data_IF_582931831540
#
_entry.id   IF_582931831540
#
_cell.length_a   1.000
_cell.length_b   1.000
_cell.length_c   1.000
_cell.angle_alpha   90.00
_cell.angle_beta   90.00
_cell.angle_gamma   90.00
#
_symmetry.space_group_name_H-M   'P 1'
#
loop_
_entity.id
_entity.type
_entity.pdbx_description
1 polymer ?
#
# COMPACT_ATOMS: atom_id res chain seq x y z
N UNK A 1 -36.84 -1.89 -8.59
CA UNK A 1 -36.47 -1.82 -10.25
C UNK A 1 -34.99 -1.46 -10.50
N UNK A 2 -34.11 -2.71 -10.66
CA UNK A 2 -32.33 -2.29 -10.81
C UNK A 2 -32.91 -1.64 -12.13
N UNK A 3 -31.76 -0.36 -12.27
CA UNK A 3 -31.45 0.42 -12.89
C UNK A 3 -30.48 -0.29 -14.12
N UNK A 4 -30.50 -0.10 -15.41
CA UNK A 4 -29.23 -0.71 -16.12
C UNK A 4 -27.87 0.16 -16.23
N UNK A 5 -27.18 -0.23 -14.98
CA UNK A 5 -25.66 0.38 -15.29
C UNK A 5 -24.18 -0.67 -15.71
N UNK A 6 -23.20 -0.12 -15.86
CA UNK A 6 -22.12 -0.91 -16.21
C UNK A 6 -22.06 -1.57 -14.78
N UNK A 7 -22.31 -1.26 -13.88
CA UNK A 7 -22.12 -2.68 -12.70
C UNK A 7 -22.85 -3.81 -12.69
N UNK A 8 -24.30 -3.78 -13.49
CA UNK A 8 -25.17 -4.00 -13.43
C UNK A 8 -24.85 -5.58 -14.46
N UNK A 9 -24.16 -5.01 -15.62
CA UNK A 9 -23.28 -5.79 -17.30
C UNK A 9 -22.37 -6.62 -16.24
N UNK A 10 -21.29 -6.05 -15.81
CA UNK A 10 -20.30 -6.65 -15.06
C UNK A 10 -21.05 -7.87 -13.86
N UNK A 11 -21.50 -7.31 -13.14
CA UNK A 11 -22.43 -8.50 -12.31
C UNK A 11 -22.92 -9.91 -13.18
N UNK A 12 -23.49 -9.79 -13.86
CA UNK A 12 -24.01 -10.73 -14.85
C UNK A 12 -22.98 -11.75 -15.49
N UNK A 13 -21.61 -11.23 -16.02
CA UNK A 13 -20.47 -11.75 -16.17
C UNK A 13 -19.76 -12.36 -15.09
N UNK A 14 -19.60 -11.81 -13.97
CA UNK A 14 -19.03 -12.77 -12.76
C UNK A 14 -19.87 -13.46 -12.18
N UNK A 15 -20.96 -13.86 -11.85
CA UNK A 15 -22.37 -14.73 -11.85
C UNK A 15 -21.99 -15.95 -12.93
N UNK A 16 -22.23 -15.75 -14.18
CA UNK A 16 -21.93 -16.48 -15.04
C UNK A 16 -20.65 -17.48 -15.08
N UNK A 17 -20.66 -18.89 -14.76
CA UNK A 17 -19.92 -19.98 -14.64
C UNK A 17 -19.91 -20.20 -16.24
N UNK A 18 -20.49 -19.72 -17.49
CA UNK A 18 -20.22 -20.26 -18.96
C UNK A 18 -19.83 -18.71 -19.45
N UNK A 19 -19.41 -18.44 -20.51
CA UNK A 19 -18.92 -17.35 -21.68
C UNK A 19 -20.62 -17.18 -22.32
N UNK A 20 -21.18 -15.79 -22.25
CA UNK A 20 -22.77 -15.32 -22.59
C UNK A 20 -22.52 -14.83 -23.87
N UNK A 21 -23.34 -15.22 -24.67
CA UNK A 21 -23.64 -14.42 -26.02
C UNK A 21 -24.19 -12.67 -26.02
N UNK A 22 -24.74 -12.25 -26.65
CA UNK A 22 -25.43 -10.94 -26.40
C UNK A 22 -27.04 -11.20 -26.15
N UNK A 23 -27.55 -12.62 -26.93
CA UNK A 23 -28.73 -12.72 -26.42
C UNK A 23 -28.72 -12.98 -24.74
N UNK A 24 -28.02 -14.27 -24.64
CA UNK A 24 -28.05 -14.59 -23.27
C UNK A 24 -27.29 -13.26 -21.81
N UNK A 25 -26.66 -12.71 -22.51
CA UNK A 25 -26.67 -11.32 -21.81
C UNK A 25 -27.97 -10.46 -21.79
N UNK A 26 -28.92 -10.05 -22.90
CA UNK A 26 -30.19 -9.31 -22.78
C UNK A 26 -31.09 -9.85 -21.41
N UNK A 27 -31.40 -11.98 -22.11
CA UNK A 27 -32.23 -12.17 -20.86
C UNK A 27 -31.79 -12.31 -19.50
N UNK A 28 -30.59 -11.95 -19.12
CA UNK A 28 -29.71 -12.06 -18.08
C UNK A 28 -30.52 -10.56 -17.39
N UNK A 29 -30.06 -9.97 -18.39
CA UNK A 29 -30.74 -8.25 -17.68
C UNK A 29 -31.89 -7.95 -18.02
N UNK A 30 -32.40 -8.21 -18.47
CA UNK A 30 -34.51 -8.82 -18.16
C UNK A 30 -34.53 -9.39 -16.85
N UNK A 31 -34.49 -10.71 -16.38
CA UNK A 31 -34.31 -11.24 -15.27
C UNK A 31 -34.11 -10.59 -14.14
N UNK A 32 -32.35 -9.47 -13.77
CA UNK A 32 -32.14 -8.80 -12.72
C UNK A 32 -33.04 -7.74 -12.81
N UNK A 33 -33.28 -6.89 -13.83
CA UNK A 33 -33.98 -5.76 -13.69
C UNK A 33 -35.73 -5.75 -13.84
N UNK A 34 -36.27 -6.64 -13.94
CA UNK A 34 -37.77 -6.95 -13.73
C UNK A 34 -38.23 -6.48 -14.94
N UNK A 35 -37.67 -6.09 -16.11
CA UNK A 35 -38.38 -5.76 -17.31
C UNK A 35 -38.91 -6.74 -18.00
N UNK A 36 -40.45 -5.90 -18.65
CA UNK A 36 -41.16 -6.94 -19.87
C UNK A 36 -40.23 -7.15 -21.08
N UNK A 37 -40.86 -7.88 -21.83
CA UNK A 37 -40.07 -8.46 -22.91
C UNK A 37 -40.69 -7.33 -24.27
N UNK A 38 -41.50 -6.52 -24.18
CA UNK A 38 -42.26 -5.66 -24.42
C UNK A 38 -40.73 -4.11 -24.12
N UNK A 39 -40.69 -4.31 -23.46
CA UNK A 39 -39.61 -3.02 -23.07
C UNK A 39 -38.20 -3.45 -22.93
N UNK A 40 -37.75 -4.53 -23.68
CA UNK A 40 -37.00 -5.16 -23.99
C UNK A 40 -36.47 -4.85 -25.58
N UNK A 41 -37.69 -5.35 -26.23
CA UNK A 41 -38.13 -4.80 -27.19
C UNK A 41 -38.22 -3.33 -28.19
N UNK A 42 -38.49 -2.65 -27.06
CA UNK A 42 -39.09 -1.04 -27.53
C UNK A 42 -37.90 -0.32 -28.65
N UNK A 43 -38.66 -0.25 -29.48
CA UNK A 43 -37.81 0.19 -30.83
C UNK A 43 -37.70 1.82 -30.58
N UNK A 44 -36.53 2.09 -30.45
CA UNK A 44 -36.09 3.77 -30.62
C UNK A 44 -35.21 4.31 -32.26
N UNK A 45 -35.36 5.59 -32.26
CA UNK A 45 -34.40 6.01 -33.48
C UNK A 45 -32.95 6.50 -32.86
N UNK A 46 -32.16 6.22 -33.61
CA UNK A 46 -30.91 6.70 -33.00
C UNK A 46 -30.08 7.28 -34.26
N UNK A 47 -29.16 8.03 -34.09
CA UNK A 47 -28.42 8.55 -35.04
C UNK A 47 -28.68 9.77 -35.87
N UNK A 48 -28.31 10.52 -36.86
CA UNK A 48 -28.51 10.84 -37.74
C UNK A 48 -29.54 10.22 -38.94
N UNK A 49 -29.31 8.58 -39.38
CA UNK A 49 -29.68 8.17 -40.25
C UNK A 49 -30.81 7.39 -39.58
N UNK A 50 -31.26 7.63 -38.73
CA UNK A 50 -32.85 7.28 -38.10
C UNK A 50 -32.91 5.27 -37.71
N UNK A 51 -31.86 5.14 -37.97
CA UNK A 51 -31.71 3.77 -37.36
C UNK A 51 -32.76 2.90 -36.36
N UNK A 52 -33.54 2.20 -36.46
CA UNK A 52 -34.67 1.43 -35.22
C UNK A 52 -33.96 0.46 -34.81
N UNK A 53 -33.42 0.96 -33.31
CA UNK A 53 -32.92 -0.95 -33.10
C UNK A 53 -33.78 -0.74 -31.35
N UNK A 54 -33.22 -1.40 -30.43
CA UNK A 54 -34.02 -1.68 -29.30
C UNK A 54 -32.98 -0.41 -28.40
N UNK A 55 -33.64 0.29 -27.79
CA UNK A 55 -32.59 1.37 -26.90
C UNK A 55 -31.79 0.41 -25.14
N UNK A 56 -33.02 0.04 -25.06
CA UNK A 56 -32.23 -1.02 -23.61
C UNK A 56 -31.10 -2.22 -24.69
N UNK A 57 -31.29 -3.34 -25.52
CA UNK A 57 -30.13 -3.60 -26.19
C UNK A 57 -29.14 -2.29 -26.69
N UNK A 58 -29.68 -1.47 -27.22
CA UNK A 58 -28.12 -0.58 -27.09
C UNK A 58 -27.49 -0.36 -26.18
N UNK A 59 -28.08 0.58 -25.08
CA UNK A 59 -27.27 0.43 -23.33
C UNK A 59 -26.85 -0.74 -23.33
N UNK A 60 -27.27 -1.52 -23.44
CA UNK A 60 -26.29 -3.13 -23.00
C UNK A 60 -25.48 -3.28 -23.22
N UNK A 61 -25.60 -3.28 -24.24
CA UNK A 61 -24.22 -3.14 -25.88
C UNK A 61 -23.41 -2.32 -25.25
N UNK A 62 -23.76 -0.72 -25.43
CA UNK A 62 -22.49 0.65 -24.79
C UNK A 62 -21.89 -0.06 -23.05
N UNK A 63 -22.48 -0.20 -22.34
CA UNK A 63 -22.24 -0.71 -21.43
C UNK A 63 -20.81 -1.91 -21.26
N UNK A 64 -21.28 -2.68 -22.53
CA UNK A 64 -20.68 -4.09 -22.63
C UNK A 64 -19.79 -3.48 -23.32
N UNK A 65 -19.53 -2.74 -24.34
CA UNK A 65 -18.18 -2.34 -24.89
C UNK A 65 -17.01 -1.50 -24.00
N UNK A 66 -17.88 -0.36 -23.02
CA UNK A 66 -17.34 -0.11 -21.62
C UNK A 66 -16.10 -1.18 -21.03
N UNK A 67 -16.98 -1.95 -20.88
CA UNK A 67 -16.47 -3.52 -20.08
C UNK A 67 -15.26 -3.92 -20.77
N UNK A 68 -15.22 -4.28 -22.26
CA UNK A 68 -14.34 -4.68 -23.22
C UNK A 68 -13.38 -3.49 -23.12
N UNK A 69 -13.25 -2.39 -23.43
CA UNK A 69 -12.11 -1.67 -23.08
C UNK A 69 -11.72 -1.43 -22.07
N UNK A 70 -12.65 -1.62 -20.96
CA UNK A 70 -11.77 -1.37 -19.49
C UNK A 70 -10.68 -2.83 -19.40
N UNK A 71 -11.22 -3.93 -20.25
CA UNK A 71 -11.18 -5.55 -19.85
C UNK A 71 -11.83 -5.59 -18.61
N UNK A 72 -12.92 -5.94 -18.90
CA UNK A 72 -13.48 -6.87 -17.53
C UNK A 72 -14.53 -8.02 -18.35
N UNK A 73 -14.45 -8.22 -19.36
CA UNK A 73 -14.45 -9.40 -20.00
C UNK A 73 -13.82 -9.08 -20.95
N UNK A 74 -13.58 -10.63 -21.49
CA UNK A 74 -12.51 -10.96 -22.72
C UNK A 74 -13.62 -12.02 -23.77
N UNK A 75 -13.04 -11.56 -24.71
CA UNK A 75 -13.85 -12.67 -25.93
C UNK A 75 -13.11 -14.18 -25.93
N UNK A 76 -14.31 -14.99 -26.02
CA UNK A 76 -13.67 -16.23 -26.48
C UNK A 76 -13.40 -16.22 -27.40
N UNK A 77 -11.82 -17.17 -27.94
CA UNK A 77 -11.61 -17.59 -29.07
C UNK A 77 -12.63 -18.20 -29.77
N UNK A 78 -12.78 -17.80 -31.08
CA UNK A 78 -13.60 -18.88 -32.01
C UNK A 78 -14.71 -18.33 -32.19
N UNK A 79 -15.35 -17.77 -30.92
CA UNK A 79 -16.80 -17.44 -30.95
C UNK A 79 -17.00 -16.19 -31.33
N UNK A 80 -17.89 -15.82 -32.28
CA UNK A 80 -18.71 -14.61 -32.69
C UNK A 80 -19.21 -13.54 -31.33
N UNK A 81 -19.17 -13.20 -31.15
CA UNK A 81 -20.16 -11.95 -30.01
C UNK A 81 -20.55 -13.01 -28.44
N UNK A 82 -19.45 -14.17 -28.27
CA UNK A 82 -19.46 -14.27 -27.15
C UNK A 82 -18.20 -14.45 -26.12
N UNK A 83 -18.52 -13.37 -24.99
CA UNK A 83 -17.58 -12.88 -24.20
C UNK A 83 -17.86 -13.48 -22.55
N UNK A 84 -17.09 -13.70 -22.01
CA UNK A 84 -16.66 -14.17 -20.75
C UNK A 84 -15.57 -12.86 -19.49
N UNK A 85 -16.07 -13.22 -18.46
CA UNK A 85 -15.53 -12.74 -17.17
C UNK A 85 -14.09 -12.78 -17.40
N UNK A 86 -13.20 -11.80 -17.30
CA UNK A 86 -11.68 -12.64 -16.94
C UNK A 86 -11.28 -13.13 -15.78
N UNK A 87 -10.08 -14.10 -16.10
CA UNK A 87 -9.63 -14.73 -14.60
C UNK A 87 -9.79 -13.97 -12.60
N UNK A 88 -10.57 -14.82 -12.12
CA UNK A 88 -10.91 -15.07 -10.74
C UNK A 88 -9.38 -15.07 -10.08
N UNK A 89 -9.24 -14.68 -9.14
CA UNK A 89 -7.98 -15.00 -8.21
C UNK A 89 -8.17 -16.36 -7.24
N UNK A 90 -7.14 -17.12 -6.64
CA UNK A 90 -7.14 -18.21 -5.91
C UNK A 90 -7.79 -18.07 -4.61
N UNK A 91 -7.95 -16.52 -4.37
CA UNK A 91 -9.27 -16.64 -2.79
C UNK A 91 -10.88 -16.02 -3.40
N UNK A 92 -10.87 -16.14 -4.32
CA UNK A 92 -12.21 -16.08 -5.18
C UNK A 92 -12.48 -14.29 -5.52
N UNK A 93 -11.78 -14.17 -4.93
CA UNK A 93 -11.47 -12.12 -5.09
C UNK A 93 -11.86 -11.91 -6.72
N UNK A 94 -11.54 -10.41 -7.27
CA UNK A 94 -11.62 -9.77 -8.48
C UNK A 94 -9.75 -9.13 -8.43
N UNK A 95 -9.09 -9.55 -9.65
CA UNK A 95 -7.22 -9.12 -9.94
C UNK A 95 -7.90 -7.36 -10.63
N UNK A 96 -7.32 -6.43 -9.97
CA UNK A 96 -7.40 -5.16 -10.75
C UNK A 96 -6.52 -5.69 -11.95
N UNK A 97 -7.20 -4.67 -13.03
CA UNK A 97 -7.07 -4.92 -14.70
C UNK A 97 -5.39 -3.79 -14.51
N UNK A 98 -4.74 -3.95 -15.64
CA UNK A 98 -3.45 -3.24 -15.93
C UNK A 98 -3.61 -1.80 -16.11
N UNK A 99 -4.93 -1.04 -16.22
CA UNK A 99 -5.31 0.33 -16.12
C UNK A 99 -6.64 0.51 -16.13
N UNK A 100 -7.57 -0.02 -14.97
CA UNK A 100 -8.58 -0.25 -14.13
C UNK A 100 -7.89 0.45 -13.01
N UNK A 101 -8.95 1.51 -13.01
CA UNK A 101 -8.54 2.44 -11.21
C UNK A 101 -9.93 2.70 -11.55
N UNK A 102 -10.59 2.17 -10.18
CA UNK A 102 -11.87 2.60 -9.49
C UNK A 102 -12.18 2.53 -8.32
N UNK A 103 -12.83 4.09 -7.98
CA UNK A 103 -12.32 4.85 -6.47
C UNK A 103 -13.53 3.58 -6.22
N UNK A 104 -12.61 2.83 -4.43
CA UNK A 104 -13.08 2.24 -3.85
C UNK A 104 -14.14 2.92 -3.05
N UNK A 105 -13.83 3.94 -2.20
CA UNK A 105 -14.61 4.42 -1.10
C UNK A 105 -13.54 5.72 -0.89
N UNK A 106 -14.42 7.52 -0.74
CA UNK A 106 -13.96 8.10 -0.77
C UNK A 106 -14.78 8.59 0.83
N UNK A 107 -13.78 9.71 1.27
CA UNK A 107 -14.50 10.45 2.53
C UNK A 107 -13.39 11.94 2.50
N UNK A 108 -13.81 12.37 3.68
CA UNK A 108 -13.16 13.86 3.86
C UNK A 108 -11.09 13.80 4.30
N UNK A 109 -11.26 12.58 4.80
CA UNK A 109 -9.89 11.71 4.72
C UNK A 109 -9.21 11.73 3.87
N UNK A 110 -9.60 11.31 2.36
CA UNK A 110 -8.84 11.50 0.71
C UNK A 110 -9.84 10.10 0.31
N UNK A 111 -9.26 9.75 -0.63
CA UNK A 111 -9.80 8.36 -1.31
C UNK A 111 -9.02 7.09 -1.13
N UNK A 112 -9.71 6.05 -1.63
CA UNK A 112 -9.53 4.52 -1.83
C UNK A 112 -9.16 4.15 -3.28
N UNK A 113 -8.29 3.78 -3.72
CA UNK A 113 -8.61 3.68 -5.27
C UNK A 113 -8.27 2.03 -5.47
N UNK A 114 -9.03 1.04 -6.09
CA UNK A 114 -8.49 0.12 -6.61
C UNK A 114 -8.27 -0.47 -8.03
N UNK A 115 -7.17 -0.31 -7.92
CA UNK A 115 -6.11 -0.36 -9.44
C UNK A 115 -4.68 -0.63 -9.23
N UNK A 116 -4.46 -0.67 -10.72
CA UNK A 116 -2.84 -0.97 -10.63
C UNK A 116 -2.26 0.02 -10.16
N UNK A 117 -1.16 0.12 -9.37
CA UNK A 117 -0.35 1.32 -8.56
C UNK A 117 0.47 2.38 -9.40
N UNK A 118 0.83 1.56 -10.67
CA UNK A 118 1.76 1.86 -11.89
C UNK A 118 0.71 3.07 -12.40
N UNK A 119 -0.29 1.99 -12.94
CA UNK A 119 -0.96 2.91 -13.69
C UNK A 119 -1.90 4.08 -12.93
N UNK A 120 -2.17 3.91 -11.90
CA UNK A 120 -2.96 5.38 -11.07
C UNK A 120 -1.95 6.35 -11.27
N UNK A 121 -0.68 6.26 -10.37
CA UNK A 121 0.27 7.33 -10.23
C UNK A 121 0.64 7.74 -11.43
N UNK A 122 0.87 6.89 -13.08
CA UNK A 122 0.98 7.35 -13.76
C UNK A 122 0.20 9.03 -14.39
N UNK A 123 -0.87 8.64 -14.23
CA UNK A 123 -2.09 9.92 -14.65
C UNK A 123 -1.79 10.64 -13.09
N UNK A 124 -1.68 10.61 -11.80
CA UNK A 124 -1.73 11.65 -11.02
C UNK A 124 -0.85 13.16 -11.28
N UNK A 125 -1.60 14.22 -11.26
CA UNK A 125 -1.02 15.35 -11.36
C UNK A 125 -0.91 16.27 -9.63
N UNK A 126 -1.72 15.31 -9.24
CA UNK A 126 -1.59 16.33 -7.35
C UNK A 126 0.07 15.93 -6.86
N UNK A 127 0.64 17.07 -6.01
CA UNK A 127 1.83 17.01 -5.35
C UNK A 127 1.76 16.23 -4.48
N UNK A 128 2.51 15.68 -4.23
CA UNK A 128 3.17 14.63 -3.28
C UNK A 128 4.25 15.37 -2.31
N UNK A 129 3.84 14.63 -0.95
CA UNK A 129 4.43 15.02 0.06
C UNK A 129 4.72 14.15 0.85
N UNK A 130 4.53 12.98 0.72
CA UNK A 130 4.76 11.54 1.30
C UNK A 130 4.38 10.52 0.90
N UNK A 131 5.40 9.63 0.72
CA UNK A 131 5.35 8.43 0.39
C UNK A 131 5.24 7.24 1.52
N UNK A 132 4.35 6.86 1.89
CA UNK A 132 4.55 5.82 2.99
C UNK A 132 4.02 4.44 2.48
N UNK A 133 4.88 3.59 2.34
CA UNK A 133 4.26 2.54 1.96
C UNK A 133 4.95 1.01 2.82
N UNK A 134 4.67 -0.34 2.81
CA UNK A 134 5.05 -1.41 2.96
C UNK A 134 4.58 -2.58 1.86
N UNK A 135 5.87 -2.12 1.11
CA UNK A 135 5.29 -3.32 -0.38
C UNK A 135 5.43 -4.48 -0.18
N UNK A 136 4.50 -5.70 -0.73
CA UNK A 136 4.84 -6.84 -0.72
C UNK A 136 6.02 -7.59 -0.57
N UNK A 137 6.39 -8.07 0.24
CA UNK A 137 8.16 -8.41 0.53
C UNK A 137 8.55 -9.51 0.04
N UNK A 138 9.39 -9.21 -0.25
CA UNK A 138 10.18 -10.56 -1.04
C UNK A 138 10.15 -11.15 0.09
N UNK A 139 10.11 -12.09 -0.15
CA UNK A 139 9.79 -13.56 1.03
C UNK A 139 9.98 -14.92 -0.19
N UNK A 140 10.72 -15.74 0.19
CA UNK A 140 11.00 -17.48 -0.30
C UNK A 140 9.59 -17.94 -0.54
N UNK A 141 8.66 -17.72 0.69
CA UNK A 141 7.43 -18.35 0.54
C UNK A 141 6.48 -17.18 0.68
N UNK A 142 5.99 -17.05 -0.61
CA UNK A 142 4.65 -16.01 -0.81
C UNK A 142 4.05 -15.78 0.29
N UNK A 143 3.67 -14.80 0.95
CA UNK A 143 1.91 -14.51 1.62
C UNK A 143 1.23 -14.60 0.78
N UNK A 144 -0.45 -14.67 1.33
CA UNK A 144 -1.13 -13.88 0.28
C UNK A 144 -1.31 -12.85 -0.19
N UNK A 145 -0.40 -11.97 -0.31
CA UNK A 145 -0.31 -10.68 -0.92
C UNK A 145 0.52 -10.64 -2.19
N UNK A 146 1.23 -12.03 -2.61
CA UNK A 146 2.09 -12.42 -4.05
C UNK A 146 3.22 -12.21 -3.70
N UNK A 147 3.54 -11.65 -5.10
CA UNK A 147 5.76 -12.14 -5.54
C UNK A 147 6.17 -11.08 -5.84
N UNK A 148 5.72 -9.46 -5.52
CA UNK A 148 5.79 -8.43 -5.94
C UNK A 148 6.87 -8.42 -7.25
N UNK A 149 6.37 -8.71 -8.32
CA UNK A 149 6.94 -8.59 -9.29
C UNK A 149 7.19 -9.35 -10.22
N UNK A 150 7.48 -10.74 -9.08
CA UNK A 150 8.39 -12.09 -10.10
C UNK A 150 9.39 -12.91 -8.87
N UNK A 151 9.73 -13.98 -9.47
CA UNK A 151 10.92 -14.65 -8.66
C UNK A 151 12.50 -13.93 -8.93
N UNK A 152 12.97 -13.32 -7.89
CA UNK A 152 14.21 -12.84 -8.17
C UNK A 152 14.71 -11.61 -7.24
N UNK A 153 15.96 -11.32 -7.14
CA UNK A 153 16.27 -9.95 -6.30
C UNK A 153 16.18 -8.65 -7.24
N UNK A 154 16.45 -8.56 -8.39
CA UNK A 154 16.62 -7.63 -9.25
C UNK A 154 15.31 -7.68 -10.10
N UNK A 155 14.82 -8.40 -10.04
CA UNK A 155 13.35 -8.60 -10.85
C UNK A 155 12.11 -7.39 -9.57
N UNK A 156 12.17 -7.65 -8.10
CA UNK A 156 11.29 -7.12 -7.52
C UNK A 156 12.02 -6.21 -7.29
N UNK A 157 13.43 -5.68 -7.23
CA UNK A 157 14.00 -4.53 -7.23
C UNK A 157 13.11 -3.54 -8.32
N UNK A 158 13.09 -3.91 -9.75
CA UNK A 158 12.95 -3.29 -11.01
C UNK A 158 11.61 -2.60 -10.57
N UNK A 159 10.72 -3.79 -10.31
CA UNK A 159 9.29 -4.01 -10.26
C UNK A 159 8.87 -2.90 -9.08
N UNK A 160 9.58 -2.86 -7.95
CA UNK A 160 9.25 -1.50 -7.17
C UNK A 160 9.68 -0.12 -7.14
N UNK A 161 10.54 -0.08 -8.04
CA UNK A 161 11.19 1.21 -8.73
C UNK A 161 9.96 1.79 -9.63
N UNK A 162 10.02 0.54 -10.57
CA UNK A 162 8.76 1.02 -11.77
C UNK A 162 7.63 1.91 -11.53
N UNK A 163 6.85 0.71 -10.11
CA UNK A 163 5.89 1.63 -8.87
C UNK A 163 5.81 3.06 -8.40
N UNK A 164 6.74 3.80 -8.15
CA UNK A 164 7.80 4.10 -7.23
C UNK A 164 8.45 5.56 -8.06
N UNK A 165 8.77 5.11 -9.35
CA UNK A 165 9.21 6.37 -10.39
C UNK A 165 7.95 7.13 -10.30
N UNK A 166 6.86 6.93 -10.80
CA UNK A 166 5.71 8.10 -11.26
C UNK A 166 5.62 8.98 -9.95
N UNK A 167 5.56 8.26 -8.86
CA UNK A 167 5.74 9.10 -7.72
C UNK A 167 6.19 10.25 -7.24
N UNK A 168 7.89 9.45 -7.05
CA UNK A 168 8.81 10.30 -7.21
C UNK A 168 8.71 11.59 -8.15
N UNK A 169 8.49 11.76 -9.12
CA UNK A 169 8.11 12.68 -10.31
C UNK A 169 7.24 13.51 -9.68
N UNK A 170 6.31 13.29 -8.82
CA UNK A 170 5.66 14.26 -8.33
C UNK A 170 5.82 14.42 -6.79
N UNK A 171 6.39 14.52 -5.86
CA UNK A 171 7.18 14.74 -5.34
C UNK A 171 7.83 15.93 -5.18
N UNK A 172 7.03 17.08 -3.83
CA UNK A 172 7.59 18.82 -4.12
C UNK A 172 8.70 18.16 -3.42
N UNK A 173 9.73 19.44 -3.39
CA UNK A 173 11.11 19.58 -3.00
C UNK A 173 11.08 19.27 -1.46
N UNK A 174 11.90 18.24 -1.16
CA UNK A 174 12.26 18.14 0.55
C UNK A 174 11.31 16.82 1.21
N UNK A 175 10.00 16.77 -0.12
CA UNK A 175 9.34 15.61 0.01
C UNK A 175 10.22 14.01 0.59
N UNK A 176 9.35 13.29 1.59
CA UNK A 176 10.12 11.78 1.76
C UNK A 176 9.30 10.83 1.16
N UNK A 177 10.35 9.54 0.59
CA UNK A 177 9.48 8.84 0.46
C UNK A 177 10.28 7.44 1.81
N UNK A 178 9.24 6.75 2.15
CA UNK A 178 9.00 6.15 3.37
C UNK A 178 8.74 4.06 3.19
N UNK A 179 10.08 3.50 3.65
CA UNK A 179 9.51 2.14 2.80
C UNK A 179 9.60 1.31 4.21
N UNK A 180 8.89 0.70 4.61
CA UNK A 180 8.89 -0.14 5.08
C UNK A 180 8.74 -1.75 4.79
N UNK A 181 10.12 -2.29 5.05
CA UNK A 181 10.41 -3.63 4.19
C UNK A 181 10.90 -4.64 4.55
N UNK A 182 11.11 -5.80 4.40
CA UNK A 182 11.93 -7.00 5.53
C UNK A 182 12.99 -6.72 5.18
N UNK A 183 14.18 -7.42 6.86
CA UNK A 183 15.12 -7.67 6.44
C UNK A 183 15.15 -9.16 6.50
N UNK A 184 14.07 -9.73 6.26
CA UNK A 184 13.94 -11.33 6.93
C UNK A 184 14.07 -12.11 4.90
N UNK A 185 14.83 -11.27 3.96
CA UNK A 185 15.36 -12.64 3.12
C UNK A 185 16.34 -12.95 3.03
N UNK A 186 16.43 -14.45 2.94
CA UNK A 186 17.32 -15.00 2.95
C UNK A 186 18.20 -15.79 1.39
N UNK A 187 19.21 -15.82 1.75
CA UNK A 187 19.84 -16.64 0.21
C UNK A 187 19.13 -17.93 0.48
N UNK A 188 19.05 -18.80 -1.17
CA UNK A 188 18.35 -20.38 -1.14
C UNK A 188 19.27 -21.16 -0.25
N UNK A 189 18.86 -21.61 0.70
CA UNK A 189 19.28 -22.61 1.46
C UNK A 189 20.39 -22.41 2.29
N UNK A 190 20.68 -21.17 2.70
CA UNK A 190 21.81 -20.72 3.09
C UNK A 190 21.49 -19.93 4.51
N UNK A 191 21.86 -19.88 5.92
CA UNK A 191 21.78 -18.87 6.70
C UNK A 191 21.89 -17.62 6.38
N UNK A 192 22.95 -17.48 5.02
CA UNK A 192 23.25 -15.61 5.00
C UNK A 192 21.67 -15.30 4.54
N UNK A 193 21.25 -13.84 4.51
CA UNK A 193 20.94 -12.99 4.03
C UNK A 193 20.88 -12.57 2.50
N UNK A 194 19.90 -12.17 1.52
CA UNK A 194 20.21 -11.42 0.44
C UNK A 194 20.50 -10.17 0.70
N UNK A 195 21.37 -9.39 0.02
CA UNK A 195 22.02 -7.92 0.22
C UNK A 195 20.40 -6.87 -1.05
N UNK A 196 19.56 -7.62 -0.94
CA UNK A 196 18.82 -6.85 -1.63
C UNK A 196 18.26 -5.71 -1.01
N UNK A 197 17.95 -5.27 0.28
CA UNK A 197 18.04 -4.45 0.96
C UNK A 197 19.39 -3.27 0.59
N UNK A 198 20.42 -3.78 0.94
CA UNK A 198 21.38 -2.79 0.14
C UNK A 198 21.29 -2.71 -1.31
N UNK A 199 20.75 -3.67 -2.34
CA UNK A 199 20.92 -3.15 -3.62
C UNK A 199 19.89 -2.31 -4.07
N UNK A 200 18.31 -2.92 -3.42
CA UNK A 200 17.32 -1.73 -3.52
C UNK A 200 17.77 -0.44 -3.11
N UNK A 201 18.48 -0.03 -2.01
CA UNK A 201 18.83 1.06 -1.23
C UNK A 201 19.53 2.36 -2.32
N UNK A 202 20.51 1.13 -2.96
CA UNK A 202 21.48 2.07 -4.09
C UNK A 202 20.59 2.35 -5.34
N UNK A 203 19.67 1.58 -5.66
CA UNK A 203 18.96 1.49 -6.70
C UNK A 203 17.80 2.94 -6.43
N UNK A 204 17.26 3.00 -5.41
CA UNK A 204 16.42 4.25 -5.09
C UNK A 204 17.53 5.74 -5.24
N UNK A 205 18.40 5.51 -4.51
CA UNK A 205 19.29 6.34 -4.74
C UNK A 205 19.71 6.66 -6.47
N UNK A 206 20.38 5.71 -7.15
CA UNK A 206 20.94 5.80 -8.72
C UNK A 206 20.11 6.22 -9.70
N UNK A 207 19.05 5.28 -9.52
CA UNK A 207 17.64 5.50 -10.71
C UNK A 207 16.88 6.13 -10.01
N UNK A 208 16.03 6.75 -8.65
CA UNK A 208 15.32 7.82 -8.59
C UNK A 208 15.95 8.62 -8.54
N UNK A 209 16.93 8.91 -8.32
CA UNK A 209 17.58 10.34 -7.59
C UNK A 209 17.11 10.48 -6.44
N UNK A 210 16.90 9.46 -5.30
CA UNK A 210 16.46 9.90 -3.69
C UNK A 210 18.00 9.73 -3.11
N UNK A 211 18.00 10.25 -2.07
CA UNK A 211 18.60 10.74 -0.99
C UNK A 211 18.16 9.99 0.10
N UNK A 212 19.55 9.28 0.69
CA UNK A 212 18.69 8.62 2.07
C UNK A 212 18.70 9.50 3.42
N UNK A 213 18.18 9.29 3.94
CA UNK A 213 17.88 9.92 5.19
C UNK A 213 18.69 9.04 6.95
N UNK A 214 17.63 8.45 6.33
CA UNK A 214 17.58 7.34 8.06
C UNK A 214 17.22 5.88 7.20
N UNK A 215 17.21 4.66 8.59
CA UNK A 215 17.12 3.61 8.32
C UNK A 215 17.10 3.23 9.84
N UNK A 216 15.12 3.75 10.04
CA UNK A 216 14.29 3.64 11.22
C UNK A 216 14.38 1.87 11.05
N UNK A 217 14.74 1.99 12.57
CA UNK A 217 14.41 0.11 13.05
C UNK A 217 12.67 0.37 13.73
N UNK A 218 11.87 -0.23 12.82
CA UNK A 218 10.78 -0.64 13.83
C UNK A 218 10.48 -2.04 14.26
N UNK A 219 11.19 -2.28 15.97
CA UNK A 219 11.04 -3.31 16.57
C UNK A 219 9.84 -3.86 17.39
N UNK A 220 9.14 -4.86 16.13
CA UNK A 220 8.06 -5.69 16.99
C UNK A 220 8.31 -6.74 17.82
N UNK A 221 8.43 -6.53 19.38
CA UNK A 221 8.53 -7.66 20.35
C UNK A 221 7.57 -8.61 20.26
N UNK A 222 6.50 -8.47 19.80
CA UNK A 222 5.42 -9.59 19.49
C UNK A 222 5.74 -10.33 18.35
N UNK A 223 6.76 -10.00 17.29
CA UNK A 223 7.00 -10.64 16.36
C UNK A 223 7.64 -12.01 16.60
N UNK A 224 6.97 -13.48 16.63
CA UNK A 224 7.29 -14.42 16.57
C UNK A 224 8.70 -15.17 16.47
N UNK A 225 9.14 -16.11 17.06
CA UNK A 225 10.55 -16.41 16.80
C UNK A 225 10.46 -16.84 15.13
N UNK A 226 11.28 -16.08 14.61
CA UNK A 226 11.36 -16.40 13.22
C UNK A 226 13.29 -15.63 12.98
N UNK A 227 14.18 -16.08 11.78
CA UNK A 227 13.96 -17.45 11.09
C UNK A 227 13.92 -18.79 12.06
N UNK A 228 12.62 -19.29 11.71
CA UNK A 228 12.52 -20.57 12.30
C UNK A 228 13.49 -21.40 12.17
N UNK A 229 13.61 -21.64 10.92
CA UNK A 229 14.70 -22.89 10.34
C UNK A 229 16.10 -22.16 11.07
N UNK A 230 17.03 -21.42 10.61
CA UNK A 230 17.98 -20.38 10.89
C UNK A 230 18.16 -20.45 12.38
N UNK A 231 17.19 -19.68 13.31
CA UNK A 231 17.65 -19.45 14.49
C UNK A 231 16.38 -20.26 15.94
N UNK A 232 15.62 -20.92 15.42
CA UNK A 232 15.40 -21.84 16.09
C UNK A 232 15.84 -23.28 16.22
N UNK A 233 15.75 -23.84 14.53
CA UNK A 233 16.55 -25.52 14.19
C UNK A 233 18.04 -25.85 14.40
N UNK A 234 18.12 -25.04 13.64
CA UNK A 234 19.68 -24.88 13.35
C UNK A 234 20.54 -24.28 14.31
N UNK A 235 19.73 -23.08 14.91
CA UNK A 235 20.97 -22.16 16.22
C UNK A 235 21.91 -21.82 15.57
N UNK A 236 22.07 -21.36 14.36
CA UNK A 236 23.27 -20.39 13.69
C UNK A 236 23.15 -18.62 13.76
N UNK A 237 21.79 -18.27 13.59
CA UNK A 237 21.29 -16.96 14.06
C UNK A 237 20.58 -16.34 15.34
N UNK A 238 20.43 -15.55 15.24
CA UNK A 238 19.36 -14.81 16.39
C UNK A 238 17.80 -14.56 15.75
N UNK A 239 16.85 -14.53 16.58
CA UNK A 239 15.48 -14.18 16.07
C UNK A 239 15.38 -12.43 15.44
N UNK A 240 15.01 -12.31 14.44
CA UNK A 240 14.88 -11.12 14.09
C UNK A 240 13.87 -10.06 14.27
N UNK A 241 13.88 -9.47 15.06
CA UNK A 241 12.87 -8.61 16.27
C UNK A 241 12.51 -6.83 15.59
N UNK A 242 13.16 -6.71 14.38
CA UNK A 242 12.87 -5.65 13.89
C UNK A 242 12.59 -5.21 12.28
N UNK A 243 11.81 -4.77 12.00
CA UNK A 243 11.57 -4.44 10.31
C UNK A 243 12.13 -2.63 9.94
N UNK A 244 13.58 -2.79 8.71
CA UNK A 244 13.62 -1.03 8.69
C UNK A 244 12.37 -0.90 7.62
N UNK A 245 12.70 0.44 8.17
CA UNK A 245 12.10 1.70 7.30
C UNK A 245 13.25 2.23 6.42
N UNK A 246 13.19 2.62 5.30
CA UNK A 246 14.19 3.24 4.60
C UNK A 246 13.45 4.39 4.46
N UNK A 247 13.93 5.61 5.01
CA UNK A 247 13.63 6.99 4.49
C UNK A 247 14.07 7.21 3.89
N UNK A 248 13.75 7.79 2.83
CA UNK A 248 14.66 9.17 1.82
C UNK A 248 13.84 10.18 1.27
N UNK A 249 14.35 10.86 0.85
CA UNK A 249 13.87 12.46 -0.12
C UNK A 249 14.23 12.65 -0.94
N UNK A 250 13.84 14.04 -1.74
CA UNK A 250 14.21 14.05 -3.09
C UNK A 250 14.82 15.30 -3.24
N UNK A 251 15.36 16.24 -1.93
CA UNK A 251 16.07 17.16 -2.08
C UNK A 251 16.40 17.04 -0.98
N UNK A 252 17.68 16.96 -0.12
CA UNK A 252 18.10 16.86 1.11
C UNK A 252 18.27 18.59 1.43
N UNK A 253 18.66 19.20 0.83
CA UNK A 253 18.40 20.83 1.46
C UNK A 253 17.34 21.51 1.46
N UNK A 254 15.74 21.05 1.48
CA UNK A 254 14.86 21.23 1.44
C UNK A 254 13.46 20.38 2.27
N UNK A 255 13.94 19.42 3.59
CA UNK A 255 13.27 18.32 3.69
C UNK A 255 12.11 19.19 4.73
N UNK A 256 11.59 18.56 4.77
CA UNK A 256 10.15 18.93 5.35
C UNK A 256 10.18 18.34 6.95
N UNK A 257 10.99 17.11 7.25
CA UNK A 257 11.02 16.57 8.42
C UNK A 257 10.79 17.20 9.81
N UNK A 258 10.51 17.03 10.61
CA UNK A 258 10.17 18.07 11.96
C UNK A 258 10.36 17.02 13.22
N UNK A 259 11.56 16.90 14.00
CA UNK A 259 11.26 16.47 15.07
C UNK A 259 10.85 16.67 16.51
N UNK A 260 10.00 17.77 16.42
CA UNK A 260 9.50 18.31 17.39
C UNK A 260 7.84 18.04 17.05
N UNK A 261 7.65 17.87 16.11
CA UNK A 261 6.28 17.13 15.95
C UNK A 261 5.81 15.82 16.52
N UNK A 262 7.04 14.86 17.04
CA UNK A 262 7.42 13.56 17.51
C UNK A 262 7.83 13.21 18.40
N UNK A 263 8.14 14.66 19.85
CA UNK A 263 8.88 14.48 20.52
C UNK A 263 7.89 13.54 21.64
N UNK A 264 8.72 12.90 22.47
CA UNK A 264 8.44 11.50 23.93
C UNK A 264 8.16 12.43 24.74
N UNK A 265 7.62 11.95 25.89
CA UNK A 265 7.72 12.73 27.12
C UNK A 265 8.98 12.33 28.09
N UNK A 266 9.75 12.64 28.55
CA UNK A 266 11.14 12.72 29.36
C UNK A 266 10.78 11.42 30.44
N UNK A 267 11.97 10.98 30.71
CA UNK A 267 11.67 9.56 31.91
C UNK A 267 11.78 10.22 33.29
N UNK A 268 11.67 9.90 33.90
CA UNK A 268 11.10 10.63 35.28
C UNK A 268 12.93 10.21 36.04
N UNK A 269 13.69 10.03 35.63
CA UNK A 269 14.99 10.12 35.49
C UNK A 269 15.75 11.17 34.79
N UNK A 270 15.30 11.86 33.58
CA UNK A 270 15.69 13.00 32.64
C UNK A 270 15.11 14.05 33.61
N UNK A 271 13.58 14.32 33.96
CA UNK A 271 13.21 15.29 34.57
C UNK A 271 13.78 15.32 35.96
N UNK A 272 13.81 14.26 37.18
CA UNK A 272 15.03 14.53 38.10
C UNK A 272 16.42 15.29 37.73
N UNK A 273 17.29 14.73 36.78
CA UNK A 273 18.61 15.81 35.98
C UNK A 273 18.17 16.79 35.76
N UNK A 274 17.35 17.17 35.07
CA UNK A 274 16.85 18.68 34.65
C UNK A 274 16.40 19.53 36.30
N UNK A 275 15.55 18.79 36.42
CA UNK A 275 15.75 19.77 38.20
C UNK A 275 16.78 19.81 38.92
N UNK A 276 17.83 19.16 38.94
CA UNK A 276 19.46 19.28 39.32
C UNK A 276 20.12 19.94 38.93
N UNK A 277 19.81 20.59 38.33
CA UNK A 277 20.82 21.49 36.58
C UNK A 277 21.42 20.88 36.16
N UNK A 278 21.36 19.43 35.77
CA UNK A 278 21.96 18.44 34.73
C UNK A 278 23.29 17.95 35.37
N UNK A 279 23.92 17.49 34.21
CA UNK A 279 25.10 16.60 35.49
C UNK A 279 26.10 17.31 35.77
N UNK A 280 26.33 16.52 37.40
CA UNK A 280 27.23 17.30 37.73
C UNK A 280 29.19 17.55 37.56
N UNK A 281 29.32 16.67 36.60
CA UNK A 281 30.53 15.82 36.67
C UNK A 281 30.96 16.50 35.38
N UNK A 282 32.26 16.70 35.03
CA UNK A 282 33.13 17.09 33.82
C UNK A 282 34.03 15.76 33.83
N UNK A 283 33.62 14.98 32.12
CA UNK A 283 34.27 13.81 31.75
C UNK A 283 35.14 14.04 30.20
N UNK A 284 35.98 13.17 30.54
CA UNK A 284 36.22 12.71 29.03
C UNK A 284 35.65 11.60 28.63
N UNK A 285 35.17 10.86 27.31
CA UNK A 285 35.32 9.95 27.14
C UNK A 285 36.29 9.35 25.77
N UNK A 286 36.75 8.37 25.65
CA UNK A 286 37.88 7.87 24.91
C UNK A 286 38.74 8.74 24.30
N UNK A 287 38.64 9.12 22.56
CA UNK A 287 39.75 10.25 22.38
C UNK A 287 39.33 11.55 22.39
N UNK A 288 38.38 11.71 23.14
CA UNK A 288 38.01 12.92 23.78
C UNK A 288 37.16 14.02 22.79
N UNK A 289 36.36 13.33 21.85
CA UNK A 289 35.63 13.84 21.23
C UNK A 289 34.09 13.89 21.95
N UNK A 290 33.93 13.09 22.90
CA UNK A 290 32.92 13.67 23.68
C UNK A 290 33.22 13.40 24.75
N UNK A 291 32.59 14.91 25.59
CA UNK A 291 32.86 15.64 26.91
C UNK A 291 32.19 15.53 27.22
N UNK A 292 31.41 15.33 28.73
CA UNK A 292 30.20 15.78 29.40
C UNK A 292 30.94 16.92 30.50
N UNK A 293 30.20 17.80 30.16
CA UNK A 293 30.55 19.24 30.75
C UNK A 293 29.22 19.15 32.53
N UNK A 294 29.90 19.47 33.50
CA UNK A 294 28.59 20.13 34.14
C UNK A 294 28.04 21.08 33.61
N UNK A 295 26.36 21.16 33.92
CA UNK A 295 25.35 21.28 33.62
C UNK A 295 24.67 20.79 32.55
N UNK A 296 25.44 19.69 31.38
CA UNK A 296 25.26 19.09 30.51
C UNK A 296 23.27 18.41 30.71
N UNK A 297 22.86 18.05 29.93
CA UNK A 297 20.67 17.72 29.69
C UNK A 297 20.47 18.79 30.87
N UNK A 298 20.71 19.80 31.61
CA UNK A 298 19.89 20.09 32.76
C UNK A 298 18.97 21.23 31.97
N UNK A 299 18.64 21.56 30.72
CA UNK A 299 17.84 22.27 29.84
C UNK A 299 16.51 21.86 29.58
N UNK A 300 15.54 22.39 30.47
CA UNK A 300 14.07 22.19 29.79
C UNK A 300 13.73 22.03 28.52
N UNK A 301 13.28 21.40 27.94
CA UNK A 301 12.63 21.01 27.08
C UNK A 301 11.19 20.69 26.89
N UNK A 302 10.69 20.66 26.17
CA UNK A 302 9.50 20.43 25.91
C UNK A 302 9.09 18.33 26.34
N UNK A 303 9.85 18.06 24.97
CA UNK A 303 10.33 16.33 25.41
C UNK A 303 11.50 16.06 24.97
N UNK A 304 11.64 14.81 24.71
CA UNK A 304 13.01 14.04 24.19
C UNK A 304 12.62 13.90 22.99
N UNK A 305 13.73 14.12 21.91
CA UNK A 305 14.17 13.81 20.43
C UNK A 305 13.97 11.96 20.44
N UNK A 306 12.67 10.93 19.87
CA UNK A 306 12.72 9.97 19.52
C UNK A 306 14.40 9.57 19.07
N UNK A 307 14.33 8.34 19.26
CA UNK A 307 15.39 7.58 18.55
C UNK A 307 15.16 6.89 17.47
N UNK A 308 15.79 6.64 16.35
CA UNK A 308 15.93 5.67 14.93
C UNK A 308 15.23 4.44 15.38
N UNK A 309 15.06 4.19 16.65
CA UNK A 309 14.70 2.43 16.98
C UNK A 309 13.24 2.81 17.55
N UNK A 310 12.15 2.47 16.84
CA UNK A 310 10.87 2.37 17.26
C UNK A 310 10.55 1.33 17.61
N UNK A 311 9.60 1.62 19.17
CA UNK A 311 8.97 0.31 19.41
C UNK A 311 7.82 0.09 19.67
N UNK A 312 7.36 -0.46 18.02
CA UNK A 312 5.99 -0.37 18.45
C UNK A 312 5.52 -2.10 18.43
N UNK A 313 4.57 -2.41 19.19
CA UNK A 313 3.94 -4.29 19.13
C UNK A 313 2.76 -4.23 17.44
N UNK A 314 2.82 -5.54 16.90
CA UNK A 314 1.68 -5.70 15.98
C UNK A 314 -0.11 -5.22 16.82
N UNK A 315 -0.13 -5.29 17.40
CA UNK A 315 -1.12 -5.59 18.63
C UNK A 315 -1.99 -4.27 18.44
N UNK A 316 -2.41 -4.17 17.21
CA UNK A 316 -3.68 -2.78 16.87
C UNK A 316 -4.87 -2.92 17.05
N UNK A 317 -5.82 -1.73 17.61
CA UNK A 317 -7.28 -1.88 17.88
C UNK A 317 -7.97 -1.63 16.32
N UNK A 318 -7.47 -1.35 15.51
CA UNK A 318 -7.87 -0.39 14.41
C UNK A 318 -7.52 -2.38 13.19
N UNK A 319 -6.57 -2.85 13.60
CA UNK A 319 -6.38 -3.91 12.65
C UNK A 319 -7.44 -4.85 13.42
N UNK A 320 -7.54 -5.06 14.82
CA UNK A 320 -8.58 -6.04 14.97
C UNK A 320 -10.11 -5.71 14.67
N UNK A 321 -10.30 -4.42 14.56
CA UNK A 321 -11.79 -3.88 13.83
C UNK A 321 -11.80 -4.36 12.49
N UNK A 322 -10.97 -3.98 11.83
CA UNK A 322 -10.97 -4.35 10.39
C UNK A 322 -11.44 -6.10 10.20
N UNK A 323 -10.40 -6.46 10.95
CA UNK A 323 -10.08 -8.08 10.89
C UNK A 323 -11.97 -8.93 11.82
N UNK A 324 -12.55 -7.95 12.69
CA UNK A 324 -13.80 -8.03 12.75
C UNK A 324 -14.88 -8.47 12.10
N UNK A 325 -14.83 -6.49 10.94
CA UNK A 325 -15.81 -6.47 10.21
C UNK A 325 -15.51 -7.90 8.92
N UNK A 326 -14.28 -7.74 8.52
CA UNK A 326 -13.75 -9.14 7.63
C UNK A 326 -14.54 -10.27 7.77
N UNK A 327 -14.34 -10.77 9.36
CA UNK A 327 -15.03 -12.30 9.46
C UNK A 327 -16.82 -11.84 9.21
N UNK A 328 -17.05 -10.97 9.74
CA UNK A 328 -18.84 -11.11 9.68
C UNK A 328 -19.17 -10.65 8.64
N UNK A 329 -18.65 -10.41 7.81
CA UNK A 329 -19.01 -10.27 5.95
C UNK A 329 -18.36 -11.64 5.27
N UNK A 330 -17.68 -12.64 6.19
CA UNK A 330 -17.08 -13.59 5.61
C UNK A 330 -15.78 -13.60 4.48
N UNK A 331 -15.68 -12.38 4.86
CA UNK A 331 -14.00 -11.93 3.67
C UNK A 331 -12.70 -12.48 4.44
N UNK A 332 -11.76 -12.61 3.51
CA UNK A 332 -10.35 -13.39 4.08
C UNK A 332 -9.67 -11.92 5.19
N UNK A 333 -9.33 -12.54 5.75
CA UNK A 333 -7.81 -11.41 6.91
C UNK A 333 -6.50 -11.27 5.76
N UNK A 334 -6.67 -10.23 6.06
CA UNK A 334 -5.32 -9.66 5.50
C UNK A 334 -4.22 -9.76 6.70
N UNK A 335 -3.23 -10.50 6.16
CA UNK A 335 -2.09 -11.54 6.75
C UNK A 335 -1.03 -10.85 7.28
N UNK A 336 -0.66 -9.58 6.97
CA UNK A 336 0.23 -8.94 6.79
C UNK A 336 0.30 -7.50 7.32
N UNK A 337 -0.29 -6.96 8.15
CA UNK A 337 -0.31 -5.70 8.70
C UNK A 337 0.61 -5.06 9.83
N UNK A 338 0.83 -4.09 9.52
CA UNK A 338 1.64 -2.78 10.38
C UNK A 338 0.58 -2.19 11.67
N UNK A 339 1.29 -1.48 12.57
CA UNK A 339 0.21 -1.20 13.60
C UNK A 339 0.33 0.82 12.95
N UNK A 340 -1.66 0.92 13.31
CA UNK A 340 -1.72 2.57 12.83
C UNK A 340 -0.37 3.55 13.70
N UNK A 341 -0.14 3.29 14.71
CA UNK A 341 0.59 4.17 15.69
C UNK A 341 2.22 4.39 14.91
N UNK A 342 2.78 3.48 14.04
CA UNK A 342 3.78 3.42 13.03
C UNK A 342 3.96 4.31 11.87
N UNK A 343 2.19 4.05 11.33
CA UNK A 343 1.92 5.12 10.35
C UNK A 343 1.97 6.40 10.82
N UNK A 344 1.27 6.88 11.84
CA UNK A 344 0.89 8.16 12.79
C UNK A 344 2.29 8.91 12.70
N UNK A 345 3.17 8.39 13.35
CA UNK A 345 4.79 9.06 13.77
C UNK A 345 5.38 9.22 12.45
N UNK A 346 4.98 8.71 11.72
CA UNK A 346 5.64 9.02 10.20
C UNK A 346 4.92 9.71 9.60
N UNK A 347 3.79 9.94 9.32
CA UNK A 347 3.17 11.13 8.92
C UNK A 347 3.45 11.97 9.59
N UNK A 348 3.08 12.99 10.59
CA UNK A 348 3.40 13.64 12.05
C UNK A 348 4.95 13.71 11.69
N UNK A 349 5.85 12.97 11.70
CA UNK A 349 7.04 13.15 11.65
C UNK A 349 7.75 14.09 10.54
N UNK A 350 6.55 13.33 9.39
CA UNK A 350 7.54 14.16 7.97
C UNK A 350 6.43 14.73 7.11
N UNK A 351 5.36 15.07 7.77
CA UNK A 351 4.40 15.90 6.90
C UNK A 351 3.46 16.83 7.77
N UNK A 352 3.02 17.79 7.23
CA UNK A 352 2.16 18.88 7.75
C UNK A 352 0.79 18.52 7.24
N UNK A 353 -0.21 19.29 8.19
CA UNK A 353 -1.81 19.22 8.19
C UNK A 353 -2.08 20.00 6.65
N UNK A 354 -2.62 19.16 5.98
CA UNK A 354 -2.88 19.52 4.61
C UNK A 354 -1.84 18.60 3.36
N UNK A 355 -0.56 18.30 3.82
CA UNK A 355 -0.09 17.83 2.52
C UNK A 355 -0.80 15.88 2.05
N UNK A 356 -0.24 15.64 0.91
CA UNK A 356 -0.81 14.94 0.29
C UNK A 356 0.29 13.37 0.85
N UNK A 357 -0.66 12.43 1.39
CA UNK A 357 0.24 11.08 1.88
C UNK A 357 -0.29 10.55 1.02
N UNK A 358 0.86 9.21 -0.10
CA UNK A 358 0.13 8.22 -1.15
C UNK A 358 1.06 6.85 -0.46
N UNK A 359 0.03 6.25 -0.43
CA UNK A 359 0.49 4.71 -0.21
C UNK A 359 -0.08 3.71 -1.12
N UNK A 360 0.76 3.40 -2.38
CA UNK A 360 0.84 2.39 -3.52
C UNK A 360 0.11 0.78 -2.84
N UNK A 361 0.10 0.77 -1.61
CA UNK A 361 0.57 -1.04 -1.44
C UNK A 361 -0.79 -0.91 -0.14
N UNK A 362 -1.70 0.12 0.15
CA UNK A 362 -2.59 0.43 0.94
C UNK A 362 -3.54 -0.79 1.92
N UNK A 363 -3.22 -1.63 1.49
CA UNK A 363 -3.72 -3.34 2.33
C UNK A 363 -5.56 -3.23 2.92
N UNK A 364 -5.28 -2.63 4.68
CA UNK A 364 -5.95 -2.13 5.39
C UNK A 364 -6.62 -0.82 5.41
N UNK A 365 -5.93 0.26 4.48
CA UNK A 365 -6.34 1.66 4.59
C UNK A 365 -6.85 1.95 5.63
N UNK A 366 -5.05 1.98 6.51
CA UNK A 366 -5.02 2.60 8.03
C UNK A 366 -4.31 3.66 7.86
N UNK A 367 -3.60 4.02 6.93
CA UNK A 367 -2.93 5.43 6.89
C UNK A 367 -4.06 6.62 6.96
N UNK A 368 -4.96 6.84 6.77
CA UNK A 368 -6.00 7.78 6.57
C UNK A 368 -6.41 8.13 8.10
N UNK A 369 -6.38 7.32 8.99
CA UNK A 369 -7.12 7.19 10.15
C UNK A 369 -5.87 7.29 11.06
N UNK A 370 -4.70 7.26 10.48
CA UNK A 370 -3.24 7.63 10.98
C UNK A 370 -2.85 8.99 10.96
#
# INVERSE_FOLDING_TARGET
MSTISTDLIARIYAASELPLSNDELYREVQRETGMSDAELHELKEFGSDKTRTSGVKHKVRWFQQTLRQAGVIERVPEKRGVWRYSSKTKTNLHESWEKLCVVGFSTSLGASVFGNAYAFFSNITEQIHLCLTSPPYLLRNSRDYGHGGGRGEQVYIDWLLRILEPIVKQLVPGASVALNITQDSFNRGRPSRSLYLERLTLALCDKLGLELMDRLQWVNRSKPPSPTHWACKQRVQLCSSYEPVLWFTNDASKVRSNNLRVLQPHSEQHLKLQAAGGENRTTFYGDGAYQLKSGSFGNKTEGTIPKNTLFYGNSCADTRFCHSIARELGFPLHGATSPTRLAAFLIEFLTEPGDLVVDPFACLHKFPIA
#
